data_IF_638438613297
#
_entry.id   IF_638438613297
#
_cell.length_a   1.000
_cell.length_b   1.000
_cell.length_c   1.000
_cell.angle_alpha   90.00
_cell.angle_beta   90.00
_cell.angle_gamma   90.00
#
_symmetry.space_group_name_H-M   'P 1'
#
loop_
_entity.id
_entity.type
_entity.pdbx_description
1 polymer ?
#
# COMPACT_ATOMS: atom_id res chain seq x y z
N UNK A 1 -15.27 -4.45 -55.94
CA UNK A 1 -15.01 -4.01 -54.07
C UNK A 1 -13.87 -4.91 -53.17
N UNK A 2 -12.81 -3.73 -53.20
CA UNK A 2 -11.60 -4.05 -52.64
C UNK A 2 -11.46 -4.91 -51.61
N UNK A 3 -10.70 -5.71 -51.00
CA UNK A 3 -10.48 -6.62 -49.70
C UNK A 3 -10.01 -5.46 -48.73
N UNK A 4 -10.11 -4.26 -48.96
CA UNK A 4 -9.91 -3.36 -48.20
C UNK A 4 -10.34 -2.61 -47.36
N UNK A 5 -11.78 -3.14 -47.38
CA UNK A 5 -13.18 -2.96 -46.47
C UNK A 5 -13.30 -3.75 -45.40
N UNK A 6 -12.99 -5.07 -44.95
CA UNK A 6 -13.51 -6.28 -44.49
C UNK A 6 -12.29 -6.01 -42.72
N UNK A 7 -11.80 -5.28 -42.36
CA UNK A 7 -10.94 -4.50 -41.12
C UNK A 7 -10.76 -3.51 -40.77
N UNK A 8 -11.64 -2.57 -40.88
CA UNK A 8 -11.27 -1.39 -40.37
C UNK A 8 -11.52 -0.94 -38.67
N UNK A 9 -12.10 -2.08 -38.09
CA UNK A 9 -11.57 -1.79 -36.85
C UNK A 9 -10.24 -1.89 -36.17
N UNK A 10 -9.93 -1.22 -35.59
CA UNK A 10 -8.67 -1.34 -34.71
C UNK A 10 -8.58 -2.37 -33.86
N UNK A 11 -7.59 -3.59 -34.11
CA UNK A 11 -7.91 -5.08 -32.87
C UNK A 11 -7.53 -4.39 -31.85
N UNK A 12 -7.16 -3.50 -30.85
CA UNK A 12 -7.08 -3.34 -29.54
C UNK A 12 -8.84 -3.00 -29.16
N UNK A 13 -9.95 -2.08 -30.04
CA UNK A 13 -10.91 -2.03 -29.64
C UNK A 13 -12.16 -2.86 -29.98
N UNK A 14 -11.51 -4.04 -30.89
CA UNK A 14 -12.83 -4.71 -31.49
C UNK A 14 -13.71 -5.38 -30.37
N UNK A 15 -13.22 -5.41 -29.27
CA UNK A 15 -14.50 -6.10 -27.67
C UNK A 15 -14.87 -5.13 -27.45
N UNK A 16 -14.59 -3.69 -27.63
CA UNK A 16 -15.50 -2.69 -26.77
C UNK A 16 -16.97 -2.59 -26.74
N UNK A 17 -17.62 -2.17 -25.70
CA UNK A 17 -18.97 -2.68 -25.06
C UNK A 17 -19.70 -1.28 -26.04
N UNK A 18 -20.42 -1.41 -27.21
CA UNK A 18 -21.09 0.12 -28.15
C UNK A 18 -22.55 -0.56 -27.81
N UNK A 19 -23.04 0.77 -27.12
CA UNK A 19 -24.75 0.64 -27.05
C UNK A 19 -25.30 2.06 -28.34
N UNK A 20 -25.95 1.15 -28.78
CA UNK A 20 -26.78 1.88 -29.87
C UNK A 20 -27.95 2.21 -29.51
N UNK A 21 -28.30 3.56 -29.66
CA UNK A 21 -29.93 4.17 -29.07
C UNK A 21 -30.26 4.72 -30.28
N UNK A 22 -31.76 4.46 -31.10
CA UNK A 22 -32.42 4.84 -31.88
C UNK A 22 -33.72 4.88 -31.66
N UNK A 23 -34.79 5.36 -31.71
CA UNK A 23 -36.60 4.56 -31.45
C UNK A 23 -36.86 4.23 -32.70
N UNK A 24 -36.30 4.05 -34.09
CA UNK A 24 -36.91 2.82 -35.06
C UNK A 24 -35.88 1.80 -35.10
N UNK A 25 -36.60 0.36 -34.79
CA UNK A 25 -35.91 -0.44 -35.29
C UNK A 25 -34.95 -0.65 -36.40
N UNK A 26 -35.84 -0.13 -37.28
CA UNK A 26 -34.94 -0.13 -39.01
C UNK A 26 -33.58 0.22 -38.81
N UNK A 27 -33.42 1.67 -38.23
CA UNK A 27 -32.65 2.45 -37.88
C UNK A 27 -31.29 1.64 -36.86
N UNK A 28 -31.54 1.61 -35.98
CA UNK A 28 -31.05 0.96 -34.99
C UNK A 28 -30.06 -0.72 -36.03
N UNK A 29 -31.17 -1.04 -36.66
CA UNK A 29 -30.53 -2.57 -37.26
C UNK A 29 -29.39 -2.00 -38.43
N UNK A 30 -30.02 -0.95 -38.82
CA UNK A 30 -28.57 -0.56 -39.99
C UNK A 30 -27.32 -0.05 -39.15
N UNK A 31 -27.51 0.39 -38.43
CA UNK A 31 -25.99 0.95 -37.51
C UNK A 31 -25.51 -0.13 -36.91
N UNK A 32 -26.38 -0.69 -36.09
CA UNK A 32 -25.75 -2.31 -35.89
C UNK A 32 -24.86 -2.99 -36.74
N UNK A 33 -25.15 -3.47 -38.15
CA UNK A 33 -25.05 -4.25 -38.90
C UNK A 33 -23.71 -3.20 -39.92
N UNK A 34 -23.37 -2.34 -39.81
CA UNK A 34 -22.45 -1.33 -40.08
C UNK A 34 -21.48 -1.49 -39.19
N UNK A 35 -21.59 -1.20 -37.95
CA UNK A 35 -20.39 -1.61 -36.34
C UNK A 35 -19.29 -3.22 -36.69
N UNK A 36 -20.75 -4.06 -37.07
CA UNK A 36 -20.48 -5.15 -37.36
C UNK A 36 -19.37 -5.41 -38.31
N UNK A 37 -19.93 -4.58 -39.54
CA UNK A 37 -19.43 -4.92 -40.93
C UNK A 37 -17.75 -4.52 -40.81
N UNK A 38 -17.52 -3.15 -39.84
CA UNK A 38 -16.51 -3.23 -39.58
C UNK A 38 -15.71 -3.74 -38.48
N UNK A 39 -15.98 -4.42 -37.57
CA UNK A 39 -15.47 -5.67 -36.90
C UNK A 39 -15.77 -5.53 -35.32
N UNK A 40 -16.76 -4.47 -34.75
CA UNK A 40 -17.13 -4.51 -33.61
C UNK A 40 -17.94 -5.75 -33.12
N UNK A 41 -18.07 -6.58 -32.39
CA UNK A 41 -18.56 -7.54 -32.11
C UNK A 41 -19.68 -7.32 -31.00
N UNK A 42 -19.27 -6.11 -29.68
CA UNK A 42 -20.49 -6.49 -28.65
C UNK A 42 -21.14 -5.15 -28.63
N UNK A 43 -21.79 -5.20 -29.75
CA UNK A 43 -22.44 -4.07 -29.95
C UNK A 43 -24.47 -4.56 -29.37
N UNK A 44 -25.03 -3.41 -28.29
CA UNK A 44 -26.06 -3.63 -27.87
C UNK A 44 -27.23 -2.60 -28.18
N UNK A 45 -28.50 -2.93 -28.38
CA UNK A 45 -29.19 -2.25 -29.16
C UNK A 45 -30.47 -1.88 -28.15
N UNK A 46 -30.39 -0.80 -28.17
CA UNK A 46 -31.99 -0.15 -27.78
C UNK A 46 -33.00 0.87 -28.33
N UNK A 47 -34.68 0.60 -28.11
CA UNK A 47 -35.54 1.45 -29.18
C UNK A 47 -36.33 2.46 -28.18
N UNK A 48 -36.20 1.88 -26.84
CA UNK A 48 -37.12 2.52 -26.21
C UNK A 48 -36.24 3.59 -24.74
N UNK A 49 -36.59 5.22 -25.06
CA UNK A 49 -35.53 5.54 -24.00
C UNK A 49 -35.68 5.45 -22.95
N UNK A 50 -36.62 4.96 -21.94
CA UNK A 50 -36.79 4.55 -20.63
C UNK A 50 -35.97 3.54 -20.33
N UNK A 51 -35.21 3.27 -21.15
CA UNK A 51 -34.30 1.63 -20.82
C UNK A 51 -32.94 2.41 -20.59
N UNK A 52 -32.50 3.29 -21.14
CA UNK A 52 -31.55 3.95 -21.38
C UNK A 52 -30.39 4.09 -19.99
N UNK A 53 -30.69 4.48 -19.17
CA UNK A 53 -30.47 4.93 -17.68
C UNK A 53 -30.24 3.87 -17.20
N UNK A 54 -31.63 3.15 -16.83
CA UNK A 54 -31.14 1.12 -16.19
C UNK A 54 -29.96 0.03 -17.09
N UNK A 55 -30.06 0.40 -18.03
CA UNK A 55 -29.06 -0.16 -19.21
C UNK A 55 -27.81 0.16 -18.82
N UNK A 56 -27.51 1.49 -18.98
CA UNK A 56 -25.86 2.30 -18.25
C UNK A 56 -25.88 2.07 -17.16
N UNK A 57 -26.63 1.68 -15.98
CA UNK A 57 -25.90 1.87 -14.79
C UNK A 57 -26.26 0.53 -14.42
N UNK A 58 -26.80 -0.68 -14.80
CA UNK A 58 -26.29 -2.02 -14.59
C UNK A 58 -25.81 -2.95 -15.71
N UNK A 59 -25.15 -3.53 -14.87
CA UNK A 59 -23.89 -4.88 -15.61
C UNK A 59 -22.88 -4.05 -15.31
N UNK A 60 -22.32 -4.74 -16.74
CA UNK A 60 -20.83 -4.54 -17.20
C UNK A 60 -20.66 -2.45 -17.91
N UNK A 61 -19.82 -1.57 -17.68
CA UNK A 61 -19.94 -0.66 -18.49
C UNK A 61 -20.09 -0.76 -20.09
N UNK A 62 -20.77 0.25 -20.53
CA UNK A 62 -20.32 0.43 -21.95
C UNK A 62 -19.57 1.86 -22.56
N UNK A 63 -18.32 1.43 -23.63
CA UNK A 63 -17.32 1.95 -23.68
C UNK A 63 -17.97 2.83 -24.42
N UNK A 64 -18.74 3.18 -25.45
CA UNK A 64 -19.36 4.22 -26.06
C UNK A 64 -20.81 3.76 -26.28
N UNK A 65 -21.48 5.55 -26.43
CA UNK A 65 -23.05 5.14 -26.55
C UNK A 65 -23.12 5.78 -28.08
N UNK A 66 -24.01 5.40 -28.94
CA UNK A 66 -24.61 5.93 -30.27
C UNK A 66 -25.76 6.47 -30.20
N UNK A 67 -25.86 8.01 -30.41
CA UNK A 67 -27.18 8.34 -30.13
C UNK A 67 -28.27 8.87 -31.11
N UNK A 68 -28.72 8.62 -31.74
CA UNK A 68 -29.70 9.58 -32.88
C UNK A 68 -30.67 10.34 -32.18
N UNK A 69 -30.10 11.23 -33.19
CA UNK A 69 -30.84 12.56 -32.61
C UNK A 69 -32.21 13.00 -33.63
N UNK A 70 -32.75 11.95 -34.38
CA UNK A 70 -34.15 12.09 -35.07
C UNK A 70 -35.20 11.96 -34.57
N UNK A 71 -35.01 11.47 -33.52
CA UNK A 71 -36.26 11.10 -31.87
C UNK A 71 -37.58 12.40 -32.56
N UNK A 72 -39.02 12.48 -32.27
CA UNK A 72 -39.26 13.45 -32.27
C UNK A 72 -39.39 14.14 -30.63
N UNK A 73 -39.71 15.32 -30.43
CA UNK A 73 -39.97 16.33 -29.31
C UNK A 73 -38.37 16.09 -28.42
N UNK A 74 -37.29 16.45 -29.40
CA UNK A 74 -35.62 15.98 -28.61
C UNK A 74 -35.32 15.65 -28.02
N UNK A 75 -35.96 14.16 -27.90
CA UNK A 75 -35.39 13.24 -27.10
C UNK A 75 -34.36 12.90 -26.81
N UNK A 76 -33.66 12.57 -27.85
CA UNK A 76 -32.04 12.70 -28.24
C UNK A 76 -31.39 13.65 -27.67
N UNK A 77 -31.55 14.72 -27.32
CA UNK A 77 -30.55 15.85 -26.77
C UNK A 77 -31.10 15.90 -25.25
N UNK A 78 -32.40 15.86 -25.09
CA UNK A 78 -32.40 15.46 -23.60
C UNK A 78 -31.86 14.38 -22.65
N UNK A 79 -31.79 12.94 -23.57
CA UNK A 79 -30.88 11.77 -22.90
C UNK A 79 -29.82 12.00 -23.05
N UNK A 80 -28.54 13.04 -23.69
CA UNK A 80 -27.70 13.41 -23.59
C UNK A 80 -27.41 14.07 -22.52
N UNK A 81 -28.05 15.16 -22.16
CA UNK A 81 -27.95 15.88 -21.49
C UNK A 81 -28.47 15.10 -19.84
N UNK A 82 -29.44 14.08 -19.80
CA UNK A 82 -29.15 12.84 -18.67
C UNK A 82 -28.52 12.57 -18.32
N UNK A 83 -27.53 11.83 -19.31
CA UNK A 83 -26.54 10.84 -19.65
C UNK A 83 -25.25 11.59 -18.10
N UNK A 84 -25.49 13.07 -18.90
CA UNK A 84 -24.29 14.03 -18.33
C UNK A 84 -24.46 14.46 -17.21
N UNK A 85 -25.56 13.91 -16.71
CA UNK A 85 -25.55 14.25 -15.52
C UNK A 85 -25.15 13.04 -14.14
N UNK A 86 -24.94 11.94 -14.70
CA UNK A 86 -24.02 11.02 -14.40
C UNK A 86 -22.78 10.24 -14.67
N UNK A 87 -22.57 10.45 -16.16
CA UNK A 87 -21.60 9.69 -16.82
C UNK A 87 -20.93 11.40 -17.30
N UNK A 88 -19.51 11.42 -17.31
CA UNK A 88 -18.62 12.54 -17.92
C UNK A 88 -18.57 11.90 -19.57
N UNK A 89 -17.99 13.25 -19.86
CA UNK A 89 -17.61 12.50 -21.62
C UNK A 89 -16.33 11.62 -21.54
N UNK A 90 -15.55 11.68 -20.43
CA UNK A 90 -14.07 10.76 -21.14
C UNK A 90 -14.69 9.49 -20.44
N UNK A 91 -15.74 9.20 -19.19
CA UNK A 91 -15.65 8.57 -18.74
C UNK A 91 -16.99 7.09 -20.07
N UNK A 92 -17.98 7.74 -20.28
CA UNK A 92 -19.19 6.89 -21.39
C UNK A 92 -18.42 8.18 -22.68
N UNK A 93 -18.45 7.76 -23.68
CA UNK A 93 -18.27 8.81 -25.07
C UNK A 93 -19.86 8.63 -25.89
N UNK A 94 -20.23 9.49 -25.93
CA UNK A 94 -21.90 10.13 -26.91
C UNK A 94 -21.28 10.15 -28.15
N UNK A 95 -21.33 9.46 -29.42
CA UNK A 95 -21.68 9.76 -30.65
C UNK A 95 -23.08 10.76 -30.99
N UNK A 96 -23.51 11.35 -31.84
CA UNK A 96 -24.64 11.38 -32.03
C UNK A 96 -24.29 11.30 -33.07
N UNK A 97 -25.96 10.68 -33.83
CA UNK A 97 -26.26 10.48 -35.14
C UNK A 97 -27.49 11.42 -35.61
N UNK A 98 -27.03 12.48 -36.87
CA UNK A 98 -27.90 13.53 -37.23
C UNK A 98 -28.33 13.25 -38.89
N UNK A 99 -29.37 14.13 -39.14
CA UNK A 99 -30.01 13.94 -40.47
C UNK A 99 -28.98 15.53 -41.47
N UNK A 100 -28.51 15.76 -42.50
CA UNK A 100 -27.64 16.42 -43.13
C UNK A 100 -29.07 17.94 -43.29
N UNK A 101 -30.30 17.60 -42.98
CA UNK A 101 -31.37 18.54 -43.19
C UNK A 101 -31.15 19.75 -41.87
N UNK A 102 -30.70 18.69 -40.84
CA UNK A 102 -30.55 19.53 -39.28
C UNK A 102 -29.50 19.61 -39.18
N UNK A 103 -28.56 20.37 -39.37
CA UNK A 103 -27.27 21.39 -38.99
C UNK A 103 -27.12 21.36 -37.65
N UNK A 104 -28.62 22.31 -36.76
CA UNK A 104 -28.81 23.09 -35.79
C UNK A 104 -28.62 21.77 -34.60
N UNK A 105 -28.87 20.33 -35.00
CA UNK A 105 -28.74 19.59 -33.88
C UNK A 105 -27.80 19.13 -33.76
N UNK A 106 -26.46 18.89 -34.54
CA UNK A 106 -25.50 18.82 -34.53
C UNK A 106 -24.65 19.44 -33.05
N UNK A 107 -24.97 20.99 -33.30
CA UNK A 107 -24.45 22.07 -32.37
C UNK A 107 -25.12 21.75 -31.09
N UNK A 108 -26.46 21.32 -31.14
CA UNK A 108 -27.30 21.23 -29.80
C UNK A 108 -26.76 19.80 -29.36
N UNK A 109 -26.35 18.89 -30.08
CA UNK A 109 -25.94 17.52 -29.20
C UNK A 109 -24.59 17.77 -28.69
N UNK A 110 -23.56 18.43 -29.71
CA UNK A 110 -22.05 18.88 -28.79
C UNK A 110 -22.38 20.10 -27.56
N UNK A 111 -23.03 20.68 -27.65
CA UNK A 111 -23.53 22.08 -25.99
C UNK A 111 -24.21 20.65 -25.32
N UNK A 112 -25.16 19.70 -25.80
CA UNK A 112 -25.39 19.04 -24.63
C UNK A 112 -24.59 17.84 -23.62
N UNK A 113 -23.59 17.63 -24.39
CA UNK A 113 -22.33 16.99 -24.10
C UNK A 113 -21.99 15.87 -24.80
N UNK A 114 -22.15 15.59 -26.04
CA UNK A 114 -22.16 14.89 -26.77
C UNK A 114 -20.27 15.05 -27.41
N UNK A 115 -19.85 13.94 -27.25
CA UNK A 115 -18.25 14.15 -27.83
C UNK A 115 -18.10 14.39 -28.59
N UNK A 116 -19.05 13.73 -30.15
CA UNK A 116 -18.71 14.10 -31.45
C UNK A 116 -19.84 13.42 -32.31
N UNK A 117 -20.16 13.93 -33.63
CA UNK A 117 -21.26 14.10 -34.63
C UNK A 117 -21.19 13.07 -35.65
N UNK A 118 -22.28 12.13 -36.24
CA UNK A 118 -21.87 11.85 -37.96
C UNK A 118 -23.11 12.55 -38.48
N UNK A 119 -22.88 12.29 -39.51
CA UNK A 119 -24.31 12.73 -40.22
C UNK A 119 -24.65 11.61 -41.64
N UNK A 120 -25.74 11.63 -41.68
CA UNK A 120 -26.09 10.94 -42.51
C UNK A 120 -25.99 10.96 -44.45
N UNK A 121 -25.50 10.19 -45.09
CA UNK A 121 -25.34 8.66 -44.77
C UNK A 121 -24.12 8.37 -44.10
N UNK A 122 -24.03 7.59 -43.24
CA UNK A 122 -22.81 7.05 -42.57
C UNK A 122 -21.72 6.23 -43.25
N UNK A 123 -20.74 6.90 -43.45
CA UNK A 123 -19.58 6.12 -43.65
C UNK A 123 -18.92 5.41 -42.95
N UNK A 124 -18.36 3.86 -43.16
CA UNK A 124 -17.90 3.32 -42.26
C UNK A 124 -16.84 3.80 -41.87
N UNK A 125 -15.52 4.28 -42.56
CA UNK A 125 -13.85 5.04 -42.84
C UNK A 125 -14.47 6.22 -41.56
N UNK A 126 -15.64 6.88 -41.57
CA UNK A 126 -15.62 8.12 -40.82
C UNK A 126 -15.83 7.51 -39.03
N UNK A 127 -17.26 6.26 -39.21
CA UNK A 127 -17.33 6.00 -37.59
C UNK A 127 -15.93 5.23 -37.03
N UNK A 128 -15.48 4.37 -38.13
CA UNK A 128 -14.32 4.37 -37.66
C UNK A 128 -12.91 4.98 -36.84
N UNK A 129 -12.51 5.57 -37.74
CA UNK A 129 -12.04 7.09 -36.95
C UNK A 129 -11.92 7.60 -36.10
N UNK A 130 -13.77 8.03 -36.20
CA UNK A 130 -13.66 8.82 -34.62
C UNK A 130 -14.04 7.95 -33.65
N UNK A 131 -14.43 6.83 -33.43
CA UNK A 131 -14.82 5.82 -32.58
C UNK A 131 -13.53 5.22 -31.66
N UNK A 132 -12.03 5.20 -33.10
CA UNK A 132 -10.96 5.25 -32.12
C UNK A 132 -10.68 6.02 -31.57
N UNK A 133 -10.44 7.31 -32.52
CA UNK A 133 -10.37 9.10 -31.36
C UNK A 133 -11.03 8.76 -29.75
N UNK A 134 -12.10 8.33 -30.04
CA UNK A 134 -13.11 8.43 -28.32
C UNK A 134 -12.61 7.26 -27.43
N UNK A 135 -12.49 6.25 -27.86
CA UNK A 135 -12.14 4.97 -27.62
C UNK A 135 -10.72 5.34 -26.83
N UNK A 136 -9.49 5.69 -27.57
CA UNK A 136 -8.10 5.87 -26.96
C UNK A 136 -8.20 7.00 -26.20
N UNK A 137 -9.33 8.26 -25.82
CA UNK A 137 -9.39 9.37 -24.98
C UNK A 137 -9.68 8.52 -23.47
N UNK A 138 -11.18 7.80 -24.21
CA UNK A 138 -11.93 6.86 -22.87
C UNK A 138 -10.39 6.20 -22.10
N UNK A 139 -9.87 5.30 -22.68
CA UNK A 139 -8.71 4.35 -22.62
C UNK A 139 -7.67 5.39 -21.96
N UNK A 140 -7.27 6.39 -22.20
CA UNK A 140 -6.06 7.63 -21.68
C UNK A 140 -6.93 7.35 -20.20
N UNK A 141 -7.98 7.99 -19.99
CA UNK A 141 -8.65 8.48 -18.65
C UNK A 141 -9.26 7.50 -17.96
N UNK A 142 -9.17 6.61 -18.14
CA UNK A 142 -9.30 4.85 -17.13
C UNK A 142 -7.90 4.95 -16.63
N UNK A 143 -6.95 4.95 -17.64
CA UNK A 143 -5.67 4.49 -16.85
C UNK A 143 -5.24 5.43 -16.42
N UNK A 144 -5.35 6.80 -16.43
CA UNK A 144 -4.95 7.57 -15.52
C UNK A 144 -5.98 7.66 -13.74
N UNK A 145 -7.19 7.70 -13.86
CA UNK A 145 -7.80 6.86 -13.06
C UNK A 145 -7.29 5.94 -12.32
N UNK A 146 -6.86 5.04 -12.83
CA UNK A 146 -6.34 3.74 -12.37
C UNK A 146 -5.11 4.07 -11.41
N UNK A 147 -3.68 5.03 -12.06
CA UNK A 147 -2.74 4.86 -11.17
C UNK A 147 -3.29 6.35 -10.50
N UNK A 148 -3.89 7.31 -10.30
CA UNK A 148 -4.65 8.01 -9.59
C UNK A 148 -4.76 7.66 -8.00
N UNK A 149 -5.70 6.59 -8.59
CA UNK A 149 -6.12 5.61 -7.15
C UNK A 149 -5.06 4.94 -6.66
N UNK A 150 -4.13 4.08 -7.52
CA UNK A 150 -3.53 3.40 -6.82
C UNK A 150 -2.22 3.84 -5.94
N UNK A 151 -1.89 4.93 -6.22
CA UNK A 151 -1.11 6.31 -5.69
C UNK A 151 -1.96 7.08 -4.52
N UNK A 152 -3.24 7.47 -4.65
CA UNK A 152 -3.37 7.82 -3.30
C UNK A 152 -3.79 6.65 -2.21
N UNK A 153 -3.33 5.41 -2.58
CA UNK A 153 -3.60 4.43 -1.50
C UNK A 153 -2.15 3.99 -1.46
N UNK A 154 -1.03 4.04 -1.71
CA UNK A 154 0.03 4.18 -1.41
C UNK A 154 0.94 5.04 -0.62
N UNK A 155 0.11 6.49 -0.98
CA UNK A 155 0.49 7.97 0.35
C UNK A 155 -0.43 7.65 1.22
N UNK A 156 -1.46 7.44 1.10
CA UNK A 156 -2.16 7.03 2.69
C UNK A 156 -1.83 5.83 3.20
N UNK A 157 -1.23 4.91 2.75
CA UNK A 157 -0.68 3.87 3.15
C UNK A 157 0.95 4.41 4.08
N UNK A 158 1.53 4.86 3.45
CA UNK A 158 2.71 5.26 3.83
C UNK A 158 2.57 6.29 5.02
N UNK A 159 1.35 7.60 4.84
CA UNK A 159 1.51 8.52 6.12
C UNK A 159 0.93 8.07 6.54
N UNK A 160 0.44 6.98 6.99
CA UNK A 160 -0.38 6.10 8.32
C UNK A 160 1.10 5.45 8.96
N UNK A 161 1.67 4.75 8.09
CA UNK A 161 3.18 4.46 8.82
C UNK A 161 3.86 5.52 9.48
N UNK A 162 4.12 6.77 8.77
CA UNK A 162 4.58 8.04 9.19
C UNK A 162 4.22 8.09 10.83
N UNK A 163 3.00 8.54 10.84
CA UNK A 163 1.99 8.98 11.72
C UNK A 163 2.36 8.49 13.07
N UNK A 164 2.16 6.68 12.58
CA UNK A 164 2.31 5.92 13.67
C UNK A 164 3.74 5.60 14.19
N UNK A 165 4.86 6.09 13.34
CA UNK A 165 6.28 6.33 14.02
C UNK A 165 6.33 7.51 15.11
N UNK A 166 6.17 8.62 14.37
CA UNK A 166 5.64 9.84 15.26
C UNK A 166 4.97 9.72 16.50
N UNK A 167 4.16 8.62 16.48
CA UNK A 167 2.97 8.97 17.86
C UNK A 167 3.60 7.65 18.91
N UNK A 168 4.68 6.61 18.42
CA UNK A 168 5.21 6.10 18.96
C UNK A 168 6.72 6.92 19.62
N UNK A 169 6.93 7.73 18.98
CA UNK A 169 8.27 8.53 19.26
C UNK A 169 7.88 9.68 20.14
N UNK A 170 6.43 10.39 20.30
CA UNK A 170 5.82 10.91 21.84
C UNK A 170 5.81 10.28 22.68
N UNK A 171 5.21 8.90 22.25
CA UNK A 171 5.46 8.16 24.09
C UNK A 171 6.24 8.06 24.41
N UNK A 172 7.45 7.42 23.59
CA UNK A 172 8.49 6.99 24.20
C UNK A 172 9.12 7.93 24.90
N UNK A 173 9.42 9.31 24.15
CA UNK A 173 10.18 10.34 25.08
C UNK A 173 8.95 11.04 26.61
N UNK A 174 8.14 10.93 26.15
CA UNK A 174 6.98 11.00 28.15
C UNK A 174 7.17 9.68 28.72
N UNK A 175 7.46 8.28 28.54
CA UNK A 175 7.96 7.75 29.36
C UNK A 175 9.19 7.53 30.39
N UNK A 176 8.78 7.71 31.48
CA UNK A 176 10.02 7.22 32.50
C UNK A 176 10.20 6.35 33.37
N UNK A 177 9.83 5.33 33.16
CA UNK A 177 10.55 3.61 33.45
C UNK A 177 10.77 2.91 32.29
N UNK A 178 12.10 2.76 32.77
CA UNK A 178 12.91 2.33 31.35
C UNK A 178 11.86 0.47 31.36
N UNK A 179 11.53 0.15 32.39
CA UNK A 179 10.51 -1.28 31.76
C UNK A 179 9.44 -1.05 30.99
N UNK A 180 8.25 -0.23 30.99
CA UNK A 180 7.41 0.31 30.55
C UNK A 180 8.00 0.54 29.06
N UNK A 181 8.82 1.37 28.78
CA UNK A 181 9.10 1.67 27.55
C UNK A 181 10.14 0.31 26.59
N UNK A 182 10.83 -0.06 27.24
CA UNK A 182 10.99 -1.32 26.87
C UNK A 182 9.70 -2.53 26.07
N UNK A 183 9.21 -2.53 26.93
CA UNK A 183 7.72 -3.52 26.81
C UNK A 183 6.95 -3.01 25.66
N UNK A 184 7.08 -1.24 25.54
CA UNK A 184 6.09 -0.69 24.74
C UNK A 184 6.88 -1.14 23.20
N UNK A 185 8.01 -0.77 23.21
CA UNK A 185 8.62 -1.00 22.07
C UNK A 185 8.90 -2.71 21.30
N UNK A 186 8.69 -3.36 22.69
CA UNK A 186 8.52 -4.73 21.58
C UNK A 186 7.23 -5.19 21.34
N UNK A 187 6.20 -4.72 22.27
CA UNK A 187 4.84 -4.98 21.61
C UNK A 187 4.20 -3.93 20.69
N UNK A 188 4.55 -3.27 20.49
CA UNK A 188 4.64 -1.99 19.12
C UNK A 188 5.03 -2.51 18.07
N UNK A 189 6.34 -3.45 18.00
CA UNK A 189 7.61 -3.96 17.02
C UNK A 189 6.25 -5.06 16.85
N UNK A 190 6.15 -5.50 17.98
CA UNK A 190 5.46 -7.21 17.09
C UNK A 190 3.91 -6.74 16.49
N UNK A 191 3.32 -5.96 16.67
CA UNK A 191 1.76 -5.25 16.38
C UNK A 191 2.14 -4.97 14.74
N UNK A 192 3.36 -3.96 14.28
CA UNK A 192 3.70 -3.41 13.08
C UNK A 192 3.81 -4.29 12.23
N UNK A 193 4.98 -5.23 12.67
CA UNK A 193 5.44 -6.24 11.78
C UNK A 193 4.69 -7.46 11.33
N UNK A 194 3.10 -7.47 12.16
CA UNK A 194 2.10 -8.83 12.38
C UNK A 194 3.34 -10.09 12.88
N UNK A 195 3.81 -10.32 13.61
CA UNK A 195 4.72 -10.95 13.70
C UNK A 195 4.35 -11.75 15.33
N UNK A 196 4.46 -13.22 15.48
CA UNK A 196 4.27 -13.66 16.65
C UNK A 196 4.64 -13.38 18.05
N UNK A 197 6.41 -12.96 18.27
CA UNK A 197 6.84 -12.94 19.28
C UNK A 197 7.95 -12.20 18.95
N UNK A 198 8.32 -11.27 20.23
CA UNK A 198 9.64 -10.51 19.59
C UNK A 198 10.50 -9.98 21.12
N UNK A 199 11.88 -10.07 21.30
CA UNK A 199 12.78 -10.35 22.13
C UNK A 199 13.73 -9.12 22.09
N UNK A 200 13.97 -8.69 23.60
CA UNK A 200 15.16 -7.91 23.40
C UNK A 200 16.34 -8.36 24.42
N UNK A 201 17.47 -8.25 23.66
CA UNK A 201 18.73 -8.05 24.13
C UNK A 201 19.53 -6.64 24.44
N UNK A 202 19.93 -6.71 25.86
CA UNK A 202 20.44 -5.40 25.46
C UNK A 202 22.20 -5.89 26.06
N UNK A 203 23.09 -5.10 25.49
CA UNK A 203 24.17 -4.88 25.90
C UNK A 203 24.76 -4.58 27.41
N UNK A 204 25.81 -5.66 27.99
CA UNK A 204 25.83 -5.23 29.18
C UNK A 204 27.80 -4.64 29.35
N UNK A 205 28.10 -4.20 30.50
CA UNK A 205 29.09 -3.62 30.80
C UNK A 205 30.34 -4.89 30.65
N UNK A 206 29.93 -5.53 30.35
CA UNK A 206 30.82 -7.04 30.17
C UNK A 206 30.97 -7.10 28.83
N UNK A 207 30.36 -6.97 27.18
CA UNK A 207 30.43 -6.85 26.46
C UNK A 207 29.31 -7.85 26.02
N UNK A 208 28.34 -8.14 26.87
CA UNK A 208 27.02 -9.57 26.39
C UNK A 208 26.02 -8.59 26.01
N UNK A 209 25.61 -9.64 25.51
CA UNK A 209 23.91 -9.52 24.71
C UNK A 209 23.62 -10.47 26.08
N UNK A 210 22.70 -9.92 26.81
CA UNK A 210 22.02 -10.61 28.01
C UNK A 210 20.04 -10.12 27.64
N UNK A 211 19.76 -11.49 27.64
CA UNK A 211 18.33 -11.23 27.27
C UNK A 211 16.90 -10.44 28.48
N UNK A 212 16.68 -9.48 27.57
CA UNK A 212 16.16 -8.18 28.91
C UNK A 212 15.02 -8.47 28.91
N UNK A 213 13.82 -8.53 27.80
CA UNK A 213 12.60 -8.88 27.68
C UNK A 213 11.92 -9.53 26.50
N UNK A 214 10.59 -10.41 26.69
CA UNK A 214 10.17 -11.14 25.51
C UNK A 214 8.91 -10.61 25.75
N UNK A 215 7.96 -10.94 24.61
CA UNK A 215 6.19 -10.63 24.34
C UNK A 215 5.61 -11.91 24.84
N UNK A 216 6.30 -13.00 24.98
CA UNK A 216 5.21 -14.36 25.49
C UNK A 216 6.32 -14.56 26.57
N UNK A 217 4.89 -15.35 27.51
CA UNK A 217 5.27 -15.45 29.07
C UNK A 217 6.34 -16.43 29.25
N UNK A 218 6.83 -16.85 28.57
CA UNK A 218 7.99 -18.07 29.21
C UNK A 218 8.73 -17.49 29.99
N UNK A 219 9.46 -18.53 30.47
CA UNK A 219 10.89 -18.27 31.75
C UNK A 219 11.49 -17.95 30.67
N UNK A 220 12.09 -16.37 31.15
CA UNK A 220 13.43 -16.32 30.81
C UNK A 220 14.73 -17.09 30.98
N UNK A 221 15.55 -17.31 30.12
CA UNK A 221 16.77 -18.15 30.94
C UNK A 221 17.63 -17.00 30.82
N UNK A 222 18.03 -16.70 32.10
CA UNK A 222 19.39 -15.77 32.41
C UNK A 222 20.85 -16.19 31.56
N UNK A 223 20.75 -15.79 30.13
CA UNK A 223 21.59 -16.40 29.28
C UNK A 223 21.85 -15.17 28.93
N UNK A 224 23.62 -14.63 29.01
CA UNK A 224 24.55 -14.24 28.63
C UNK A 224 25.02 -14.82 26.83
N UNK A 225 25.21 -14.30 26.06
CA UNK A 225 26.35 -14.49 24.62
C UNK A 225 26.84 -13.33 24.92
N UNK A 226 28.23 -13.52 24.66
CA UNK A 226 29.38 -12.88 24.51
C UNK A 226 29.87 -12.45 23.27
N UNK A 227 30.02 -11.40 23.52
CA UNK A 227 30.21 -10.29 21.82
C UNK A 227 31.51 -10.20 21.19
N UNK A 228 32.49 -11.14 22.19
CA UNK A 228 33.63 -11.26 21.98
C UNK A 228 34.22 -12.74 22.54
N UNK A 229 34.61 -13.48 21.56
CA UNK A 229 35.11 -14.77 22.54
C UNK A 229 36.23 -14.49 24.25
N UNK A 230 35.42 -14.90 24.86
CA UNK A 230 36.68 -14.10 26.15
C UNK A 230 38.24 -14.86 26.20
N UNK A 231 38.55 -15.94 25.64
CA UNK A 231 39.49 -16.61 25.57
C UNK A 231 40.39 -15.88 24.44
N UNK A 232 40.33 -15.70 23.41
CA UNK A 232 40.73 -15.22 21.93
C UNK A 232 40.53 -13.79 21.72
N UNK A 233 39.89 -13.23 22.58
CA UNK A 233 39.03 -12.08 22.10
C UNK A 233 38.54 -11.38 20.70
N UNK A 234 38.74 -12.65 19.77
CA UNK A 234 37.71 -12.41 18.60
C UNK A 234 36.48 -11.89 19.02
N UNK A 235 35.82 -11.61 17.66
CA UNK A 235 34.07 -10.70 17.34
C UNK A 235 33.34 -12.64 17.30
N UNK A 236 32.39 -12.76 18.16
CA UNK A 236 31.34 -13.24 18.00
C UNK A 236 30.37 -13.48 16.99
N UNK A 237 30.56 -13.59 15.77
CA UNK A 237 29.77 -13.37 14.60
C UNK A 237 28.89 -14.74 14.51
N UNK A 238 28.81 -16.09 15.35
CA UNK A 238 28.36 -16.90 15.27
C UNK A 238 27.02 -16.53 15.13
N UNK A 239 26.76 -16.17 16.18
CA UNK A 239 25.42 -15.89 16.34
C UNK A 239 24.52 -14.77 15.45
N UNK A 240 23.00 -14.75 15.01
CA UNK A 240 22.53 -13.67 14.50
C UNK A 240 22.66 -12.01 15.25
N UNK A 241 22.60 -12.49 16.61
CA UNK A 241 21.85 -11.36 17.13
C UNK A 241 23.16 -10.88 17.60
N UNK A 242 24.97 -11.65 18.07
CA UNK A 242 25.67 -10.95 17.91
C UNK A 242 26.76 -10.03 16.64
N UNK A 243 26.14 -11.14 15.49
CA UNK A 243 26.85 -10.86 14.42
C UNK A 243 26.10 -8.83 14.09
N UNK A 244 24.50 -9.18 14.45
CA UNK A 244 23.86 -7.64 14.45
C UNK A 244 24.49 -6.76 15.04
N UNK A 245 25.08 -7.49 16.45
CA UNK A 245 24.86 -5.88 17.03
C UNK A 245 26.50 -5.59 16.99
N UNK A 246 27.76 -6.53 16.52
CA UNK A 246 29.23 -5.97 16.49
C UNK A 246 29.02 -4.98 14.84
N UNK A 247 27.97 -5.76 13.71
CA UNK A 247 28.34 -4.94 12.31
C UNK A 247 27.30 -3.41 12.30
N UNK A 248 26.26 -3.63 13.07
CA UNK A 248 25.43 -2.82 13.65
C UNK A 248 24.67 -2.74 11.83
N UNK A 249 24.19 -3.79 11.74
CA UNK A 249 23.19 -3.89 10.50
C UNK A 249 22.19 -5.08 10.88
N UNK A 250 21.04 -5.13 9.86
CA UNK A 250 19.91 -6.02 10.12
C UNK A 250 20.37 -7.33 9.69
N UNK A 251 19.36 -8.48 10.12
CA UNK A 251 19.92 -9.80 10.01
C UNK A 251 18.70 -10.77 9.81
N UNK A 252 18.10 -10.76 8.76
CA UNK A 252 16.78 -11.69 8.14
C UNK A 252 17.31 -12.86 7.99
N UNK A 253 16.38 -13.86 8.18
CA UNK A 253 16.57 -14.87 8.41
C UNK A 253 15.33 -16.12 8.17
N UNK A 254 14.92 -16.53 6.90
CA UNK A 254 13.57 -16.41 6.35
C UNK A 254 13.07 -17.57 6.27
N UNK A 255 14.02 -19.36 7.08
CA UNK A 255 13.90 -20.04 7.70
C UNK A 255 14.99 -20.81 8.52
N UNK A 256 14.60 -20.53 9.68
CA UNK A 256 15.92 -20.84 11.10
C UNK A 256 16.58 -22.39 11.07
N UNK A 257 15.27 -23.37 10.40
CA UNK A 257 15.69 -24.42 10.17
C UNK A 257 16.81 -25.48 8.72
N UNK A 258 16.70 -24.01 8.07
CA UNK A 258 17.01 -24.32 6.46
C UNK A 258 18.67 -23.65 6.74
N UNK A 259 18.42 -22.68 7.75
CA UNK A 259 19.61 -21.52 7.33
C UNK A 259 21.08 -21.95 8.02
N UNK A 260 22.29 -21.95 7.14
CA UNK A 260 23.67 -22.18 7.72
C UNK A 260 24.46 -21.30 7.93
N UNK A 261 24.64 -20.12 7.81
CA UNK A 261 25.27 -18.90 7.90
C UNK A 261 25.19 -18.56 9.38
N UNK A 262 24.45 -18.94 10.30
CA UNK A 262 24.57 -19.08 11.64
C UNK A 262 24.35 -19.75 12.41
N UNK A 263 25.22 -20.06 13.85
CA UNK A 263 24.51 -21.28 14.71
C UNK A 263 22.83 -20.78 15.38
N UNK A 264 22.26 -21.68 14.91
CA UNK A 264 21.13 -21.15 15.47
C UNK A 264 20.53 -22.05 16.37
N UNK A 265 21.33 -23.41 17.24
CA UNK A 265 21.40 -24.29 17.99
C UNK A 265 20.81 -24.11 19.28
N UNK A 266 20.92 -22.62 19.81
CA UNK A 266 19.96 -21.97 20.96
C UNK A 266 18.78 -21.64 20.33
N UNK A 267 18.34 -20.98 19.28
CA UNK A 267 17.03 -20.98 18.46
C UNK A 267 15.92 -22.34 18.83
N UNK A 268 17.12 -23.54 18.02
CA UNK A 268 15.93 -24.92 17.88
C UNK A 268 15.98 -25.85 18.97
N UNK A 269 17.03 -25.37 20.56
CA UNK A 269 16.76 -26.33 21.72
C UNK A 269 16.51 -25.63 22.54
N UNK A 270 15.43 -24.07 22.34
CA UNK A 270 15.06 -23.02 22.92
C UNK A 270 13.10 -24.06 22.66
N UNK A 271 13.34 -23.96 21.21
CA UNK A 271 12.08 -24.50 20.27
C UNK A 271 11.34 -26.00 20.83
N UNK A 272 12.86 -27.06 21.13
CA UNK A 272 12.44 -27.87 21.34
C UNK A 272 12.14 -28.20 22.97
N UNK A 273 12.10 -27.24 23.62
CA UNK A 273 12.13 -27.33 24.88
C UNK A 273 10.97 -26.64 25.24
N UNK A 274 10.53 -25.62 24.74
CA UNK A 274 8.83 -24.73 24.69
C UNK A 274 7.97 -25.19 24.09
N UNK A 275 8.25 -25.79 23.05
CA UNK A 275 7.02 -26.40 22.13
C UNK A 275 7.01 -25.39 20.84
N UNK A 276 7.43 -24.38 20.98
CA UNK A 276 7.63 -23.14 20.32
C UNK A 276 8.19 -23.61 19.32
N UNK A 277 8.02 -23.07 17.38
CA UNK A 277 8.21 -23.15 16.72
C UNK A 277 8.77 -21.83 15.72
N UNK A 278 9.99 -21.60 16.24
CA UNK A 278 10.77 -20.10 15.13
C UNK A 278 10.95 -20.42 13.85
N UNK A 279 10.24 -20.08 12.82
CA UNK A 279 10.50 -20.19 11.85
C UNK A 279 11.32 -19.11 11.11
N UNK A 280 10.92 -17.97 10.99
CA UNK A 280 11.41 -16.87 10.95
C UNK A 280 12.02 -15.50 11.59
N UNK A 281 13.02 -14.88 11.24
CA UNK A 281 13.60 -14.04 12.60
C UNK A 281 13.90 -12.59 11.42
N UNK A 282 13.50 -11.35 11.94
CA UNK A 282 14.48 -9.90 11.89
C UNK A 282 14.89 -9.54 13.06
N UNK A 283 15.98 -9.29 13.02
CA UNK A 283 16.85 -8.73 14.26
C UNK A 283 17.38 -7.34 13.64
N UNK A 284 17.19 -6.48 14.55
CA UNK A 284 17.62 -5.55 14.42
C UNK A 284 18.56 -4.18 15.52
N UNK A 285 19.35 -3.60 15.11
CA UNK A 285 20.48 -3.03 15.75
C UNK A 285 19.71 -1.54 16.64
N UNK A 286 19.77 -1.89 17.95
CA UNK A 286 19.15 -0.35 18.66
C UNK A 286 20.87 0.52 18.84
N UNK A 287 21.01 1.23 17.90
CA UNK A 287 22.29 2.25 18.09
C UNK A 287 21.67 3.38 18.49
N UNK A 288 22.56 4.06 19.61
CA UNK A 288 22.97 5.33 20.18
C UNK A 288 23.23 6.50 19.12
N UNK A 289 22.89 7.75 19.92
CA UNK A 289 23.29 8.58 18.81
C UNK A 289 25.30 9.29 18.79
N UNK A 290 26.01 8.39 19.27
CA UNK A 290 27.33 8.12 19.67
C UNK A 290 27.67 7.16 18.62
N UNK A 291 26.79 6.59 17.87
CA UNK A 291 26.89 4.89 17.41
C UNK A 291 27.55 4.12 18.12
N UNK A 292 27.28 4.17 19.38
CA UNK A 292 27.50 2.51 20.14
C UNK A 292 26.11 1.95 20.19
N UNK A 293 26.06 0.36 20.30
CA UNK A 293 25.00 -0.77 20.09
C UNK A 293 24.42 -0.71 21.72
N UNK A 294 23.49 0.07 22.28
CA UNK A 294 22.36 -0.54 23.02
C UNK A 294 21.90 -1.73 23.52
N UNK A 295 21.78 -2.52 22.43
CA UNK A 295 20.83 -3.98 22.43
C UNK A 295 20.55 -4.39 20.86
N UNK A 296 19.85 -4.91 20.78
CA UNK A 296 19.36 -6.22 19.66
C UNK A 296 17.97 -6.56 19.81
N UNK A 297 17.21 -5.88 18.64
CA UNK A 297 15.28 -6.22 18.80
C UNK A 297 15.63 -7.56 18.09
N UNK A 298 14.56 -8.45 18.36
CA UNK A 298 14.39 -9.62 17.49
C UNK A 298 13.10 -9.94 17.33
N UNK A 299 12.54 -10.11 15.82
CA UNK A 299 11.22 -10.47 15.64
C UNK A 299 11.10 -11.64 15.10
N UNK A 300 9.73 -12.49 15.62
CA UNK A 300 10.09 -13.98 15.20
C UNK A 300 8.91 -14.57 14.41
N UNK A 301 8.57 -15.20 13.66
CA UNK A 301 7.68 -15.56 13.16
C UNK A 301 6.62 -14.98 12.41
N UNK A 302 6.79 -13.79 11.69
CA UNK A 302 5.75 -12.85 10.57
C UNK A 302 4.75 -13.90 10.24
N UNK A 303 3.57 -12.91 10.43
CA UNK A 303 2.19 -13.92 10.39
C UNK A 303 1.71 -13.52 9.14
N UNK A 304 1.21 -13.97 7.84
CA UNK A 304 0.21 -13.08 6.94
C UNK A 304 -1.26 -13.28 7.62
N UNK A 305 -1.60 -12.21 7.17
CA UNK A 305 -2.80 -11.69 7.61
C UNK A 305 -4.43 -12.63 7.08
N UNK A 306 -3.87 -12.56 5.73
CA UNK A 306 -4.97 -13.62 4.57
C UNK A 306 -5.14 -14.57 5.23
N UNK A 307 -4.00 -15.73 5.30
CA UNK A 307 -3.45 -16.88 5.78
C UNK A 307 -3.28 -17.49 6.92
N UNK A 308 -3.17 -16.76 8.01
CA UNK A 308 -2.61 -16.67 9.73
C UNK A 308 -1.65 -18.12 9.12
N UNK A 309 -0.39 -18.14 7.96
CA UNK A 309 0.87 -18.87 8.08
C UNK A 309 2.07 -17.81 8.27
N UNK A 310 2.92 -18.71 8.43
CA UNK A 310 4.05 -17.78 9.40
C UNK A 310 4.90 -17.98 7.70
N UNK A 311 5.53 -16.58 7.60
CA UNK A 311 6.15 -16.34 6.22
C UNK A 311 7.53 -15.93 6.53
N UNK A 312 8.06 -15.44 5.43
CA UNK A 312 9.11 -14.54 5.67
C UNK A 312 9.18 -13.61 6.40
N UNK A 313 9.62 -12.70 6.41
CA UNK A 313 10.07 -10.89 6.91
C UNK A 313 10.54 -10.76 5.68
N UNK A 314 9.53 -9.35 5.04
CA UNK A 314 9.95 -8.93 3.84
C UNK A 314 10.84 -7.62 3.76
N UNK A 315 12.05 -7.59 3.07
CA UNK A 315 13.22 -6.40 3.06
C UNK A 315 12.75 -4.97 3.39
N UNK A 316 11.47 -4.62 3.20
CA UNK A 316 10.84 -3.48 2.85
C UNK A 316 10.21 -2.92 4.42
N UNK A 317 10.24 -3.94 4.71
CA UNK A 317 10.18 -3.98 6.56
C UNK A 317 11.39 -3.42 6.97
N UNK A 318 12.40 -3.19 7.37
CA UNK A 318 13.87 -3.67 7.47
C UNK A 318 14.04 -2.00 8.52
N UNK A 319 13.41 -0.86 6.98
CA UNK A 319 13.76 0.23 7.48
C UNK A 319 12.84 0.95 8.54
N UNK A 320 11.53 0.51 8.41
CA UNK A 320 10.74 0.46 9.37
C UNK A 320 10.80 0.24 10.88
N UNK A 321 12.02 -1.07 10.99
CA UNK A 321 12.40 -1.62 12.53
C UNK A 321 13.43 -0.95 12.76
N UNK A 322 14.08 -0.54 12.37
CA UNK A 322 15.35 0.43 12.09
C UNK A 322 15.06 1.54 13.01
N UNK A 323 14.06 2.35 12.09
CA UNK A 323 13.64 3.63 13.07
C UNK A 323 12.90 3.18 13.93
N UNK A 324 12.27 2.20 14.26
CA UNK A 324 11.92 1.64 15.63
C UNK A 324 12.47 1.82 16.76
N UNK A 325 13.44 0.66 16.16
CA UNK A 325 15.21 0.35 16.92
C UNK A 325 15.98 1.53 17.43
N UNK A 326 15.83 2.35 16.46
CA UNK A 326 16.37 4.06 16.84
C UNK A 326 15.85 4.89 17.99
N UNK A 327 14.56 4.83 17.52
CA UNK A 327 13.68 6.18 18.35
C UNK A 327 13.58 5.40 20.23
N UNK A 328 13.74 3.60 20.06
CA UNK A 328 13.80 3.54 21.66
C UNK A 328 15.14 3.74 21.99
N UNK A 329 15.89 3.23 20.95
CA UNK A 329 17.69 3.47 21.39
C UNK A 329 17.37 5.03 22.09
N UNK A 330 17.11 6.61 21.68
CA UNK A 330 17.74 7.30 21.56
C UNK A 330 16.56 7.43 23.59
N UNK A 331 15.52 7.03 23.31
CA UNK A 331 14.46 7.32 24.63
C UNK A 331 15.11 6.85 25.94
N UNK A 332 15.76 5.48 25.76
CA UNK A 332 16.37 4.81 26.67
C UNK A 332 17.83 5.33 27.02
N UNK A 333 18.20 6.04 26.10
CA UNK A 333 19.33 6.82 26.81
C UNK A 333 18.95 8.43 26.82
N UNK A 334 18.00 9.12 26.82
CA UNK A 334 17.62 10.01 27.81
C UNK A 334 17.15 9.76 28.97
N UNK A 335 16.18 8.18 28.90
CA UNK A 335 15.90 8.14 30.47
C UNK A 335 17.60 7.63 31.32
N UNK A 336 18.35 6.72 30.91
CA UNK A 336 19.22 6.92 31.47
C UNK A 336 20.17 8.13 31.82
N UNK A 337 20.63 9.10 30.94
CA UNK A 337 21.03 10.34 31.23
C UNK A 337 20.44 11.64 32.61
N UNK A 338 18.75 11.33 32.69
CA UNK A 338 18.61 11.46 33.35
C UNK A 338 18.20 11.35 34.90
N UNK A 339 17.98 9.68 34.79
CA UNK A 339 18.37 9.05 35.87
C UNK A 339 19.69 9.38 36.68
N UNK A 340 20.99 9.52 35.43
CA UNK A 340 22.18 9.57 35.98
C UNK A 340 22.25 11.25 36.81
N UNK A 341 21.81 12.39 36.02
CA UNK A 341 21.72 13.55 36.58
C UNK A 341 20.84 13.54 37.81
N UNK A 342 19.83 13.24 38.20
CA UNK A 342 18.89 13.28 39.24
C UNK A 342 19.76 12.28 40.41
N UNK A 343 20.50 11.47 40.15
CA UNK A 343 21.13 10.71 41.28
C UNK A 343 22.74 11.97 41.74
N UNK A 344 23.15 12.59 40.42
CA UNK A 344 24.23 13.80 40.77
C UNK A 344 23.64 14.89 42.17
N UNK A 345 22.34 14.97 41.56
CA UNK A 345 21.18 16.16 42.29
C UNK A 345 21.35 15.84 43.63
N UNK A 346 20.96 15.09 43.73
CA UNK A 346 20.62 13.85 45.29
C UNK A 346 21.88 14.23 46.27
N UNK A 347 22.92 13.65 45.67
CA UNK A 347 24.20 13.54 46.03
C UNK A 347 24.86 15.14 46.36
N UNK A 348 24.73 15.75 45.77
CA UNK A 348 25.14 17.13 45.64
C UNK A 348 24.41 17.80 46.74
N UNK A 349 22.99 17.62 47.04
CA UNK A 349 22.49 18.00 48.47
C UNK A 349 22.61 17.15 49.49
N UNK A 350 23.15 16.10 49.46
CA UNK A 350 23.29 15.42 50.73
C UNK A 350 25.07 16.01 51.13
N UNK A 351 25.73 16.47 50.37
CA UNK A 351 27.35 17.11 50.27
C UNK A 351 26.87 18.37 51.17
N UNK A 352 26.05 19.02 51.02
CA UNK A 352 25.85 20.69 50.85
C UNK A 352 24.77 20.92 52.37
N UNK A 353 24.46 19.55 52.92
CA UNK A 353 23.53 20.06 54.30
C UNK A 353 24.31 19.60 55.23
N UNK A 354 25.81 19.84 55.41
CA UNK A 354 26.26 19.69 56.72
C UNK A 354 27.27 20.78 57.17
N UNK A 355 27.07 21.42 57.99
CA UNK A 355 27.40 23.29 58.60
C UNK A 355 26.61 24.22 57.74
N UNK A 356 25.91 24.65 58.61
CA UNK A 356 25.42 26.43 59.19
C UNK A 356 24.72 25.95 60.42
N UNK A 357 25.03 25.70 61.56
CA UNK A 357 25.16 26.35 62.65
C UNK A 357 25.32 27.66 62.53
N UNK A 358 24.90 28.61 62.25
CA UNK A 358 25.18 29.68 62.87
C UNK A 358 24.81 29.90 64.62
N UNK A 359 25.22 30.04 65.55
CA UNK A 359 25.33 30.81 67.05
C UNK A 359 25.39 31.94 66.71
N UNK A 360 24.32 32.42 67.03
CA UNK A 360 23.96 34.01 67.84
C UNK A 360 23.30 33.40 69.00
#
# INVERSE_FOLDING_TARGET
>A
MNALQKHTAFPEHARCRILVFNDSAIDVVGVVGLLEDIGYTAVTSLTDHRHIMPTLSEGLPFDVLFMDLRMPDLEGLKNIYLIRRTFSAAELPILAISDPRAPELCNAALLAGANDHLVRPIDPIDVALRLRNLLTIRDIYLSSQEIQNNLEREVAARTAKLNMLIENGLLMSRTRDRFALIRHTLFEGRRLLHCDAATLYLVTDHKTLRFSMRTRDDELADTEIALYDPVTGEPNVHFASTWCALHKKPVRIDNVYEETGFDLSGTRGFDAASGYLTISTLTVPMIQGDGDVLGVLQFMNKIDPASNEVIPFSPDLEPLVEALAAQAAVALDNLALTEALQAQVKAGHRMGGGNAEIVL
#
